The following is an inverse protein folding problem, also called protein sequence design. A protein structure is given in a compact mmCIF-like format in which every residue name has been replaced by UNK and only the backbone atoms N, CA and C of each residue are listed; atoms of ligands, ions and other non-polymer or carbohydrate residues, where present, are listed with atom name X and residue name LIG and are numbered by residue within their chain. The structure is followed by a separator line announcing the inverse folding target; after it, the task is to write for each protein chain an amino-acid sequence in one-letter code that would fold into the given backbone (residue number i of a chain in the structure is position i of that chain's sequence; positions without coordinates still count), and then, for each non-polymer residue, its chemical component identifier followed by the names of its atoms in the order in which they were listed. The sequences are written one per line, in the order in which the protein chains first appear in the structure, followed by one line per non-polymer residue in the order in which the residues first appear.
data_IF_233328258110
#
_entry.id   IF_233328258110
#
_cell.length_a   1.000
_cell.length_b   1.000
_cell.length_c   1.000
_cell.angle_alpha   90.00
_cell.angle_beta   90.00
_cell.angle_gamma   90.00
#
_symmetry.space_group_name_H-M   'P 1'
#
loop_
_entity.id
_entity.type
_entity.pdbx_description
1 polymer ?
#
# COMPACT_ATOMS: atom_id res chain seq x y z
N UNK A 1 -9.06 7.08 17.42
CA UNK A 1 -9.02 5.77 16.59
C UNK A 1 -7.70 5.28 17.67
N UNK A 2 -6.53 6.04 17.38
CA UNK A 2 -5.21 5.65 18.58
C UNK A 2 -5.07 5.47 19.94
N UNK A 3 -5.89 6.66 21.10
CA UNK A 3 -6.41 6.09 22.14
C UNK A 3 -6.99 4.83 22.57
N UNK A 4 -8.19 4.48 21.45
CA UNK A 4 -9.21 3.40 22.18
C UNK A 4 -8.73 1.86 21.40
N UNK A 5 -7.35 1.78 20.54
CA UNK A 5 -6.77 0.88 20.02
C UNK A 5 -5.32 0.41 20.76
N UNK A 6 -5.31 1.57 21.58
CA UNK A 6 -3.78 1.35 22.28
C UNK A 6 -4.10 0.52 23.38
N UNK A 7 -3.37 -0.97 23.54
CA UNK A 7 -3.84 -2.18 24.62
C UNK A 7 -4.45 -2.88 23.65
N UNK A 8 -4.78 -3.26 22.63
CA UNK A 8 -5.64 -4.43 21.73
C UNK A 8 -4.60 -5.32 20.98
N UNK A 9 -4.45 -6.42 21.75
CA UNK A 9 -3.41 -7.43 20.78
C UNK A 9 -4.05 -8.01 19.42
N UNK A 10 -2.85 -7.62 18.28
CA UNK A 10 -3.33 -8.34 16.90
C UNK A 10 -4.12 -6.95 16.30
N UNK A 11 -3.65 -5.82 16.54
CA UNK A 11 -4.78 -4.58 16.06
C UNK A 11 -3.30 -3.64 15.08
N UNK A 12 -3.85 -3.09 14.08
CA UNK A 12 -3.45 -1.98 13.57
C UNK A 12 -4.51 -1.06 13.29
N UNK A 13 -4.00 0.09 13.55
CA UNK A 13 -4.80 1.41 12.91
C UNK A 13 -4.14 2.02 12.07
N UNK A 14 -4.32 2.74 11.04
CA UNK A 14 -3.63 3.63 10.36
C UNK A 14 -4.53 5.05 9.67
N UNK A 15 -4.58 5.81 10.52
CA UNK A 15 -5.54 6.98 10.32
C UNK A 15 -6.92 6.65 10.72
N UNK A 16 -7.88 6.45 9.56
CA UNK A 16 -9.56 6.34 9.81
C UNK A 16 -9.52 4.51 9.27
N UNK A 17 -8.90 3.88 9.07
CA UNK A 17 -8.58 2.78 8.30
C UNK A 17 -7.98 2.01 9.93
N UNK A 18 -8.57 0.55 10.12
CA UNK A 18 -8.71 -0.37 11.42
C UNK A 18 -8.14 -1.75 10.32
N UNK A 19 -7.31 -2.66 10.74
CA UNK A 19 -7.00 -4.38 10.87
C UNK A 19 -6.86 -4.82 11.96
N UNK A 20 -7.79 -6.13 12.14
CA UNK A 20 -7.58 -6.89 12.94
C UNK A 20 -6.76 -8.38 12.54
N UNK A 21 -5.76 -8.89 13.24
CA UNK A 21 -5.11 -10.08 12.34
C UNK A 21 -5.26 -11.14 14.38
N UNK A 22 -5.35 -12.30 13.39
CA UNK A 22 -4.78 -12.97 14.51
C UNK A 22 -3.72 -14.25 13.81
N UNK A 23 -3.15 -15.48 14.46
CA UNK A 23 -2.60 -16.01 14.35
C UNK A 23 -3.36 -17.24 13.76
N UNK A 24 -4.49 -17.70 14.55
CA UNK A 24 -5.51 -18.85 14.13
C UNK A 24 -6.95 -17.92 14.04
N UNK A 25 -7.93 -18.83 13.95
CA UNK A 25 -9.82 -18.01 13.13
C UNK A 25 -9.79 -17.51 15.15
N UNK A 26 -9.38 -17.88 15.89
CA UNK A 26 -10.22 -18.22 17.24
C UNK A 26 -9.49 -17.07 17.98
N UNK A 27 -7.89 -16.47 17.47
CA UNK A 27 -7.05 -15.20 18.09
C UNK A 27 -8.25 -14.22 16.97
N UNK A 28 -8.38 -14.34 15.54
CA UNK A 28 -9.13 -13.24 15.10
C UNK A 28 -10.02 -12.89 15.48
N UNK A 29 -10.68 -14.10 16.27
CA UNK A 29 -12.55 -13.87 16.50
C UNK A 29 -12.58 -13.15 17.49
N UNK A 30 -11.33 -13.60 18.90
CA UNK A 30 -11.57 -12.72 20.26
C UNK A 30 -10.96 -11.42 19.76
N UNK A 31 -9.96 -11.12 18.66
CA UNK A 31 -9.47 -9.69 18.55
C UNK A 31 -10.74 -8.49 18.36
N UNK A 32 -10.91 -9.13 17.13
CA UNK A 32 -11.96 -9.08 16.68
C UNK A 32 -13.26 -7.86 17.40
N UNK A 33 -13.75 -9.23 18.77
CA UNK A 33 -14.85 -9.02 19.79
C UNK A 33 -14.39 -8.09 20.56
N UNK A 34 -12.87 -7.71 20.89
CA UNK A 34 -12.36 -6.76 21.60
C UNK A 34 -12.51 -5.24 21.41
N UNK A 35 -12.10 -5.70 20.29
CA UNK A 35 -12.34 -4.13 18.94
C UNK A 35 -13.54 -3.73 19.09
N UNK A 36 -14.37 -4.46 18.79
CA UNK A 36 -16.35 -4.18 19.09
C UNK A 36 -16.51 -3.66 20.13
N UNK A 37 -16.14 -4.42 21.19
CA UNK A 37 -16.66 -4.07 22.84
C UNK A 37 -15.92 -2.56 23.01
N UNK A 38 -14.28 -2.28 23.03
CA UNK A 38 -13.98 -1.22 23.00
C UNK A 38 -14.83 0.34 22.26
N UNK A 39 -15.35 0.03 20.93
CA UNK A 39 -15.91 0.66 20.30
C UNK A 39 -17.09 1.13 20.32
N UNK A 40 -17.85 -0.07 21.36
CA UNK A 40 -19.16 0.29 21.76
C UNK A 40 -19.13 1.53 23.12
N UNK A 41 -18.11 0.81 24.02
CA UNK A 41 -17.73 1.73 24.97
C UNK A 41 -17.47 3.27 24.95
N UNK A 42 -17.21 3.35 23.48
CA UNK A 42 -16.38 4.81 23.32
C UNK A 42 -17.18 5.80 21.91
N UNK A 43 -18.76 4.87 21.88
CA UNK A 43 -19.24 5.64 20.54
C UNK A 43 -19.25 5.23 19.35
N UNK A 44 -17.59 4.90 18.62
CA UNK A 44 -17.17 4.41 17.66
C UNK A 44 -18.27 3.50 17.29
N UNK A 45 -18.52 3.77 15.68
CA UNK A 45 -19.34 3.06 14.59
C UNK A 45 -18.71 3.22 13.41
N UNK A 46 -18.19 1.79 12.97
CA UNK A 46 -18.08 1.18 12.05
C UNK A 46 -18.82 0.99 10.75
N UNK A 47 -18.49 1.21 9.12
CA UNK A 47 -19.22 1.13 8.39
C UNK A 47 -19.17 -0.07 8.00
N UNK A 48 -20.63 -0.87 8.48
CA UNK A 48 -20.48 -2.57 7.53
C UNK A 48 -20.52 -2.88 6.41
N UNK A 49 -20.92 -1.90 5.30
CA UNK A 49 -20.49 -1.87 3.92
C UNK A 49 -19.38 -2.07 3.26
N UNK A 50 -18.13 -1.31 3.66
CA UNK A 50 -16.91 -1.54 3.73
C UNK A 50 -16.09 -2.63 4.65
N UNK A 51 -16.50 -3.44 5.91
CA UNK A 51 -15.97 -3.94 6.47
C UNK A 51 -15.76 -5.25 6.02
N UNK A 52 -14.75 -5.82 5.78
CA UNK A 52 -14.55 -7.38 4.62
C UNK A 52 -13.96 -8.06 6.42
N UNK A 53 -14.85 -9.47 6.98
CA UNK A 53 -14.10 -10.17 7.76
C UNK A 53 -13.83 -11.58 7.38
N UNK A 54 -12.74 -12.31 8.37
CA UNK A 54 -12.16 -13.57 8.10
C UNK A 54 -12.04 -13.27 6.92
N UNK A 55 -11.03 -12.56 6.21
CA UNK A 55 -10.19 -13.15 4.87
C UNK A 55 -8.76 -13.69 5.42
N UNK A 56 -8.64 -14.57 4.59
CA UNK A 56 -7.05 -14.94 5.10
C UNK A 56 -5.74 -13.95 4.82
N UNK A 57 -6.22 -12.97 4.05
CA UNK A 57 -4.79 -11.89 3.99
C UNK A 57 -6.14 -10.83 3.43
N UNK A 58 -5.43 -9.76 3.52
CA UNK A 58 -6.13 -8.20 3.31
C UNK A 58 -4.57 -8.11 3.13
N UNK A 59 -4.43 -6.42 2.02
CA UNK A 59 -3.81 -5.44 1.75
C UNK A 59 -4.39 -4.23 2.77
N UNK A 60 -3.65 -4.47 3.92
CA UNK A 60 -3.24 -3.10 4.42
C UNK A 60 -2.60 -2.28 4.40
N UNK A 61 -2.11 -0.81 3.77
CA UNK A 61 -1.24 -0.20 3.46
C UNK A 61 -0.30 -0.68 2.97
N UNK A 62 -0.15 -1.92 2.03
CA UNK A 62 0.90 -2.42 1.71
C UNK A 62 1.61 -3.81 2.18
N UNK A 63 0.59 -3.80 3.94
CA UNK A 63 1.30 -5.35 4.22
C UNK A 63 0.23 -6.15 4.07
N UNK A 64 0.80 -7.45 3.94
CA UNK A 64 -0.18 -8.90 3.81
C UNK A 64 0.39 -9.60 4.70
N UNK A 65 -0.01 -10.94 4.74
CA UNK A 65 0.45 -11.98 5.52
C UNK A 65 2.02 -12.47 5.04
N UNK A 66 2.26 -12.45 4.08
CA UNK A 66 3.28 -12.71 3.21
C UNK A 66 4.56 -11.04 3.31
N UNK A 67 4.32 -10.42 4.64
CA UNK A 67 5.01 -9.45 4.54
C UNK A 67 4.33 -8.09 3.99
N UNK A 68 5.70 -7.30 3.52
CA UNK A 68 5.35 -5.92 2.35
C UNK A 68 4.97 -6.28 1.22
N UNK A 69 4.09 -5.57 0.28
CA UNK A 69 3.95 -6.06 -1.01
C UNK A 69 3.02 -4.75 -1.70
N UNK A 70 3.54 -4.11 -3.03
CA UNK A 70 2.76 -3.60 -3.70
C UNK A 70 1.44 -3.77 -3.78
N UNK A 71 0.46 -2.70 -4.25
CA UNK A 71 -1.13 -2.96 -3.95
C UNK A 71 -0.92 -3.43 -5.60
N UNK A 72 -1.80 -4.78 -5.95
CA UNK A 72 -2.07 -4.92 -7.22
C UNK A 72 -2.36 -4.25 -8.41
N UNK A 73 -3.71 -3.08 -7.92
CA UNK A 73 -4.04 -2.20 -8.33
C UNK A 73 -3.18 -1.33 -9.33
N UNK A 74 -1.98 -0.70 -7.82
CA UNK A 74 -1.26 0.16 -8.77
C UNK A 74 -0.22 -0.26 -9.70
N UNK A 75 0.29 -1.71 -9.15
CA UNK A 75 1.12 -2.29 -9.96
C UNK A 75 0.30 -2.16 -11.60
N UNK A 76 -1.19 -2.60 -11.77
CA UNK A 76 -1.44 -3.31 -12.68
C UNK A 76 -1.92 -2.08 -13.97
N UNK A 77 -1.83 -0.60 -13.16
CA UNK A 77 -2.16 0.81 -13.28
C UNK A 77 -0.60 0.95 -13.89
N UNK A 78 0.41 1.08 -13.50
CA UNK A 78 1.66 0.88 -13.94
C UNK A 78 2.12 -0.21 -15.34
N UNK A 79 1.70 -0.87 -15.26
CA UNK A 79 2.48 -1.93 -16.11
C UNK A 79 0.84 -1.28 -17.30
N UNK A 80 0.02 -0.85 -17.47
CA UNK A 80 -1.29 -0.47 -18.57
C UNK A 80 -0.30 0.74 -18.70
N UNK A 81 0.70 1.81 -18.88
CA UNK A 81 0.61 2.74 -18.87
C UNK A 81 1.66 2.64 -19.72
N UNK A 82 1.86 3.98 -21.57
CA UNK A 82 2.20 3.58 -22.54
C UNK A 82 3.35 4.11 -22.18
N UNK A 83 4.55 3.57 -23.15
CA UNK A 83 6.10 4.16 -23.27
C UNK A 83 6.14 5.81 -23.12
N UNK A 84 6.90 6.25 -22.11
CA UNK A 84 6.41 7.65 -22.37
C UNK A 84 7.14 8.56 -23.84
N UNK A 85 6.40 9.36 -24.12
CA UNK A 85 6.72 9.87 -25.40
C UNK A 85 7.69 11.36 -25.32
N UNK A 86 7.71 11.89 -23.86
CA UNK A 86 8.09 13.42 -23.44
C UNK A 86 8.83 13.07 -22.08
N UNK A 87 9.47 14.23 -21.75
CA UNK A 87 10.21 14.33 -20.67
C UNK A 87 9.27 14.39 -19.59
N UNK A 88 8.01 15.12 -19.86
CA UNK A 88 6.52 15.26 -19.41
C UNK A 88 6.46 13.86 -18.51
N UNK A 89 5.90 12.81 -19.29
CA UNK A 89 4.98 11.80 -19.76
C UNK A 89 6.32 10.99 -18.38
N UNK A 90 7.50 10.69 -18.77
CA UNK A 90 8.54 10.16 -18.09
C UNK A 90 8.50 11.00 -16.50
N UNK A 91 8.41 12.10 -16.25
CA UNK A 91 8.21 12.55 -14.98
C UNK A 91 7.06 11.73 -14.32
N UNK A 92 6.21 11.72 -14.87
CA UNK A 92 5.02 11.37 -14.24
C UNK A 92 4.86 9.87 -14.45
N UNK A 93 5.52 8.90 -15.13
CA UNK A 93 5.90 7.75 -14.62
C UNK A 93 7.21 7.37 -13.46
N UNK A 94 7.92 8.25 -13.37
CA UNK A 94 8.75 8.00 -12.47
C UNK A 94 8.79 8.61 -10.96
N UNK A 95 7.89 9.50 -10.94
CA UNK A 95 6.94 9.72 -9.68
C UNK A 95 5.36 8.19 -9.10
N UNK A 96 5.32 7.87 -10.51
CA UNK A 96 4.22 6.92 -9.64
C UNK A 96 5.24 5.30 -9.43
N UNK A 97 6.53 5.31 -9.80
CA UNK A 97 7.43 4.31 -9.57
C UNK A 97 7.66 4.13 -8.24
N UNK A 98 7.98 6.19 -7.81
CA UNK A 98 8.63 6.18 -6.26
C UNK A 98 7.91 5.04 -5.60
N UNK A 99 6.40 5.37 -6.07
CA UNK A 99 5.99 4.21 -4.99
C UNK A 99 6.13 2.57 -4.68
N UNK A 100 6.76 2.08 -5.92
CA UNK A 100 6.99 0.75 -6.19
C UNK A 100 8.62 0.98 -5.33
N UNK A 101 9.32 1.75 -5.17
CA UNK A 101 10.40 1.77 -4.75
C UNK A 101 11.37 0.94 -4.28
N UNK A 102 10.55 0.87 -2.99
CA UNK A 102 10.83 0.23 -1.57
C UNK A 102 10.92 -1.32 -2.21
N UNK A 103 10.16 -1.68 -3.26
CA UNK A 103 9.60 -3.08 -3.43
C UNK A 103 10.81 -3.94 -4.46
N UNK A 104 11.45 -2.72 -5.04
CA UNK A 104 11.89 -3.23 -6.49
C UNK A 104 13.49 -3.41 -6.12
N UNK A 105 14.23 -3.77 -5.60
CA UNK A 105 15.86 -4.08 -5.50
C UNK A 105 16.39 -3.43 -6.56
N UNK A 106 17.59 -2.72 -6.07
CA UNK A 106 18.46 -1.82 -6.72
C UNK A 106 17.72 -0.58 -7.46
N UNK A 107 16.56 -0.65 -7.34
CA UNK A 107 15.48 0.59 -8.30
C UNK A 107 16.21 1.55 -8.67
N UNK A 108 17.72 2.39 -7.50
CA UNK A 108 18.55 3.20 -8.29
C UNK A 108 19.10 2.96 -9.25
N UNK A 109 19.49 2.04 -9.78
CA UNK A 109 20.34 1.78 -10.49
C UNK A 109 19.88 1.23 -11.93
N UNK A 110 18.52 0.38 -11.48
CA UNK A 110 17.72 0.13 -12.73
C UNK A 110 17.00 1.45 -13.18
N UNK A 111 16.70 2.68 -12.69
CA UNK A 111 16.22 3.63 -12.92
C UNK A 111 17.39 4.95 -13.30
N UNK A 112 18.88 4.66 -13.37
CA UNK A 112 19.65 5.35 -13.78
C UNK A 112 19.68 6.15 -14.94
N UNK A 113 19.52 5.25 -16.25
CA UNK A 113 19.05 5.81 -17.37
C UNK A 113 17.81 6.50 -17.46
N UNK A 114 16.89 6.32 -16.83
CA UNK A 114 15.45 7.17 -17.07
C UNK A 114 16.03 8.53 -16.18
N UNK A 115 16.31 8.22 -15.27
CA UNK A 115 17.02 9.81 -14.73
C UNK A 115 17.48 10.54 -15.39
N UNK A 116 18.59 9.85 -16.05
CA UNK A 116 19.48 10.71 -16.79
C UNK A 116 18.90 11.81 -18.01
N UNK A 117 17.79 10.65 -18.82
CA UNK A 117 17.03 11.45 -19.70
C UNK A 117 16.00 12.73 -19.12
N UNK A 118 15.75 12.65 -17.70
CA UNK A 118 15.20 13.68 -17.18
C UNK A 118 15.91 15.09 -16.78
N UNK A 119 17.32 15.05 -16.87
CA UNK A 119 18.26 16.19 -16.69
C UNK A 119 17.82 17.39 -17.63
N UNK A 120 18.36 18.70 -17.40
CA UNK A 120 17.67 19.43 -18.43
C UNK A 120 18.57 19.60 -19.08
N UNK A 121 19.82 19.09 -19.43
CA UNK A 121 20.79 19.04 -20.32
C UNK A 121 20.92 17.85 -21.68
N UNK A 122 19.99 17.37 -20.76
CA UNK A 122 19.67 15.96 -21.88
C UNK A 122 18.67 16.06 -22.72
N UNK A 123 19.33 15.50 -24.26
CA UNK A 123 18.18 15.63 -25.42
C UNK A 123 17.01 14.83 -25.31
N UNK A 124 15.66 14.47 -25.15
CA UNK A 124 14.93 13.19 -25.31
C UNK A 124 15.00 12.76 -26.14
N UNK A 125 16.02 11.23 -26.12
CA UNK A 125 15.95 10.40 -27.26
C UNK A 125 15.37 9.14 -26.40
N UNK A 126 14.06 8.90 -27.06
CA UNK A 126 13.82 7.36 -26.22
C UNK A 126 14.01 6.16 -27.32
N UNK A 127 14.68 5.33 -27.18
CA UNK A 127 14.83 4.46 -28.04
C UNK A 127 14.55 3.37 -26.74
N UNK A 128 14.32 2.13 -28.42
CA UNK A 128 13.94 0.69 -28.01
C UNK A 128 14.99 0.01 -27.65
N UNK A 129 16.03 0.37 -28.06
CA UNK A 129 17.46 -0.62 -28.46
C UNK A 129 18.15 -1.38 -26.65
#
# INVERSE_FOLDING_TARGET
MDQILEGLDGEISIADDVAVCGVEEEDHDRNLISLMEGATETGLVFNSEICIIKQQSILFFGMTDKGIRPDPAKVQDIQKMPAPQSKDDLHRFMGMMNYLSPYIPKFADKAHNLRGLLRNDSQWMWDTD
#
